data_IF_345050899705
#
_entry.id   IF_345050899705
#
_cell.length_a   1.000
_cell.length_b   1.000
_cell.length_c   1.000
_cell.angle_alpha   90.00
_cell.angle_beta   90.00
_cell.angle_gamma   90.00
#
_symmetry.space_group_name_H-M   'P 1'
#
loop_
_entity.id
_entity.type
_entity.pdbx_description
1 polymer ?
#
# COMPACT_ATOMS: atom_id res chain seq x y z
N UNK A 1 -8.51 18.81 0.52
CA UNK A 1 -9.24 18.61 -0.77
C UNK A 1 -8.99 18.79 -1.89
N UNK A 2 -8.94 17.74 -2.85
CA UNK A 2 -8.68 18.32 -4.20
C UNK A 2 -9.76 18.02 -4.99
N UNK A 3 -9.61 19.06 -5.58
CA UNK A 3 -11.10 19.45 -6.74
C UNK A 3 -10.24 19.42 -7.67
N UNK A 4 -10.70 18.12 -8.74
CA UNK A 4 -10.21 18.24 -9.76
C UNK A 4 -11.00 17.81 -11.00
N UNK A 5 -11.25 18.85 -12.28
CA UNK A 5 -12.24 18.57 -13.15
C UNK A 5 -12.29 16.87 -13.84
N UNK A 6 -13.31 16.92 -14.84
CA UNK A 6 -13.20 15.75 -15.32
C UNK A 6 -12.45 15.93 -16.38
N UNK A 7 -11.76 14.52 -16.70
CA UNK A 7 -10.36 14.34 -17.29
C UNK A 7 -9.28 15.12 -16.91
N UNK A 8 -9.11 15.11 -15.55
CA UNK A 8 -7.81 15.79 -14.44
C UNK A 8 -7.26 14.77 -13.72
N UNK A 9 -7.43 13.61 -14.28
CA UNK A 9 -6.42 12.23 -13.72
C UNK A 9 -7.05 11.30 -11.97
N UNK A 10 -8.05 12.30 -12.14
CA UNK A 10 -8.39 11.38 -10.40
C UNK A 10 -8.59 10.14 -9.99
N UNK A 11 -8.63 9.27 -11.45
CA UNK A 11 -8.83 7.60 -11.32
C UNK A 11 -7.22 7.35 -11.55
N UNK A 12 -6.45 8.28 -11.96
CA UNK A 12 -5.02 7.99 -12.06
C UNK A 12 -4.60 8.26 -10.91
N UNK A 13 -4.66 9.58 -9.93
CA UNK A 13 -4.00 9.58 -8.90
C UNK A 13 -4.63 8.42 -7.66
N UNK A 14 -5.73 8.04 -7.78
CA UNK A 14 -5.91 6.89 -6.60
C UNK A 14 -5.51 5.64 -6.92
N UNK A 15 -5.61 5.44 -8.24
CA UNK A 15 -4.10 4.39 -8.54
C UNK A 15 -2.83 4.10 -7.81
N UNK A 16 -2.36 5.28 -8.03
CA UNK A 16 -1.26 5.33 -7.78
C UNK A 16 -1.53 5.65 -6.23
N UNK A 17 -1.93 5.81 -5.63
CA UNK A 17 -2.09 6.11 -4.01
C UNK A 17 -2.28 4.47 -3.40
N UNK A 18 -3.10 3.84 -4.23
CA UNK A 18 -3.55 2.34 -4.12
C UNK A 18 -2.01 1.39 -3.83
N UNK A 19 -1.29 1.98 -4.92
CA UNK A 19 -0.26 0.76 -4.86
C UNK A 19 0.61 1.09 -3.59
N UNK A 20 0.52 1.89 -2.61
CA UNK A 20 1.20 1.88 -1.64
C UNK A 20 0.50 1.17 -0.57
N UNK A 21 -0.55 0.65 -0.54
CA UNK A 21 -1.62 -0.12 0.09
C UNK A 21 -1.51 -1.76 -0.55
N UNK A 22 -1.70 -1.67 -1.68
CA UNK A 22 -2.53 -2.75 -2.66
C UNK A 22 -2.13 -2.85 -4.07
N UNK A 23 0.12 -3.34 -3.84
CA UNK A 23 1.11 -3.25 -4.87
C UNK A 23 0.27 -3.70 -6.49
N UNK A 24 0.32 -3.50 -7.25
CA UNK A 24 -0.21 -4.38 -8.47
C UNK A 24 -1.12 -4.31 -8.48
N UNK A 25 -2.29 -3.40 -8.18
CA UNK A 25 -3.28 -3.41 -8.27
C UNK A 25 -4.23 -2.34 -9.44
N UNK A 26 -5.06 -2.83 -9.49
CA UNK A 26 -5.91 -2.04 -11.26
C UNK A 26 -7.25 -1.94 -10.75
N UNK A 27 -7.68 -0.18 -11.14
CA UNK A 27 -8.70 0.08 -10.85
C UNK A 27 -10.16 -0.48 -11.74
N UNK A 28 -9.53 -0.25 -13.01
CA UNK A 28 -10.22 -1.13 -14.23
C UNK A 28 -9.38 -1.82 -14.80
N UNK A 29 -9.36 -2.81 -15.13
CA UNK A 29 -9.31 -4.11 -16.23
C UNK A 29 -8.53 -3.64 -17.32
N UNK A 30 -9.29 -2.33 -17.74
CA UNK A 30 -8.49 -1.93 -18.94
C UNK A 30 -7.61 -0.92 -18.92
N UNK A 31 -7.35 -0.62 -17.34
CA UNK A 31 -6.31 0.20 -16.88
C UNK A 31 -5.32 -0.05 -16.50
N UNK A 32 -4.34 -1.18 -16.58
CA UNK A 32 -3.36 -1.45 -16.21
C UNK A 32 -2.37 -0.51 -15.60
N UNK A 33 -1.36 -1.10 -14.75
CA UNK A 33 -0.19 -0.06 -14.08
C UNK A 33 0.50 0.24 -15.36
N UNK A 34 0.85 -1.04 -16.09
CA UNK A 34 1.99 -1.36 -17.59
C UNK A 34 1.43 0.07 -18.43
N UNK A 35 -0.40 0.63 -18.42
CA UNK A 35 -0.57 1.74 -18.80
C UNK A 35 0.11 3.44 -18.52
N UNK A 36 0.37 3.56 -17.43
CA UNK A 36 0.75 4.43 -16.88
C UNK A 36 2.15 4.92 -17.68
N UNK A 37 3.30 4.23 -17.85
CA UNK A 37 3.98 4.26 -18.33
C UNK A 37 4.13 4.40 -19.91
N UNK A 38 5.30 5.70 -20.11
CA UNK A 38 4.77 6.35 -21.27
C UNK A 38 5.35 5.73 -22.70
N UNK A 39 4.75 5.36 -23.83
CA UNK A 39 5.04 5.16 -24.76
C UNK A 39 6.14 5.68 -25.79
N UNK A 40 7.21 5.09 -25.92
CA UNK A 40 8.21 5.75 -26.12
C UNK A 40 9.99 5.69 -25.57
N UNK A 41 10.39 4.82 -26.27
CA UNK A 41 11.84 4.60 -25.62
C UNK A 41 12.42 5.63 -24.38
N UNK A 42 12.82 5.24 -23.49
CA UNK A 42 13.17 6.13 -22.11
C UNK A 42 13.09 4.81 -21.15
N UNK A 43 14.05 4.96 -20.01
CA UNK A 43 13.69 4.49 -18.80
C UNK A 43 12.76 4.99 -17.72
N UNK A 44 11.66 4.92 -18.14
CA UNK A 44 10.47 4.91 -17.26
C UNK A 44 10.31 4.53 -16.29
N UNK A 45 10.21 4.84 -15.14
CA UNK A 45 10.18 4.78 -13.74
C UNK A 45 8.73 5.76 -13.43
N UNK A 46 8.18 4.44 -12.02
CA UNK A 46 7.41 4.95 -11.60
C UNK A 46 7.30 5.78 -10.21
N UNK A 47 7.15 6.62 -9.44
CA UNK A 47 7.16 6.59 -8.00
C UNK A 47 5.64 6.87 -7.58
N UNK A 48 5.35 6.28 -6.37
CA UNK A 48 4.01 6.90 -5.68
C UNK A 48 4.44 7.05 -4.28
N UNK A 49 4.33 7.95 -3.59
CA UNK A 49 4.51 7.97 -2.34
C UNK A 49 3.43 8.01 -0.98
N UNK A 50 3.46 8.16 0.16
CA UNK A 50 2.18 8.08 1.06
C UNK A 50 3.30 8.56 1.96
N UNK A 51 3.05 9.86 2.88
CA UNK A 51 3.01 9.70 4.48
C UNK A 51 2.07 9.62 5.24
N UNK A 52 2.42 8.70 6.30
CA UNK A 52 1.55 8.00 7.52
C UNK A 52 1.95 9.13 8.85
N UNK A 53 1.34 9.90 9.34
CA UNK A 53 1.73 10.14 11.00
C UNK A 53 1.45 8.93 11.64
N UNK A 54 2.04 8.13 12.32
CA UNK A 54 1.98 7.06 13.15
C UNK A 54 1.44 7.46 14.52
N UNK A 55 0.31 6.90 14.81
CA UNK A 55 -0.77 6.90 16.02
C UNK A 55 0.09 6.39 17.47
N UNK A 56 0.40 6.73 18.49
CA UNK A 56 1.18 6.51 19.60
C UNK A 56 1.40 4.78 19.84
N UNK A 57 0.07 4.26 19.65
CA UNK A 57 0.59 2.73 19.58
C UNK A 57 1.36 1.94 18.58
N UNK A 58 1.52 2.47 17.33
CA UNK A 58 2.24 2.24 16.49
C UNK A 58 3.61 2.60 16.50
N UNK A 59 4.20 3.51 17.31
CA UNK A 59 5.24 4.27 17.46
C UNK A 59 6.45 3.11 17.49
N UNK A 60 7.21 2.34 16.82
CA UNK A 60 8.31 1.95 17.79
C UNK A 60 9.42 3.17 17.30
N UNK A 61 10.95 2.94 18.36
CA UNK A 61 11.66 3.38 18.29
C UNK A 61 11.35 4.76 18.40
N UNK A 62 10.37 5.29 18.88
CA UNK A 62 9.91 6.71 18.76
C UNK A 62 9.84 7.59 17.16
N UNK A 63 9.79 6.80 16.49
CA UNK A 63 9.12 7.27 15.12
C UNK A 63 7.85 7.57 14.51
N UNK A 64 7.90 9.32 14.98
CA UNK A 64 6.55 9.68 14.79
C UNK A 64 5.80 9.14 13.35
N UNK A 65 6.72 9.17 11.82
CA UNK A 65 6.32 9.45 10.70
C UNK A 65 6.93 8.37 9.96
N UNK A 66 6.53 7.48 8.64
CA UNK A 66 6.36 6.18 8.00
C UNK A 66 6.12 6.76 6.79
N UNK A 67 6.83 7.20 5.81
CA UNK A 67 6.55 6.69 4.26
C UNK A 67 6.96 5.53 3.66
N UNK A 68 5.47 5.09 3.17
CA UNK A 68 5.54 4.24 1.83
C UNK A 68 5.83 4.60 1.37
N UNK A 69 6.27 3.94 -0.01
CA UNK A 69 6.64 3.97 -1.39
C UNK A 69 6.39 2.65 -2.49
N UNK A 70 6.03 2.81 -3.51
CA UNK A 70 6.04 1.98 -4.66
C UNK A 70 6.99 2.85 -5.37
N UNK A 71 8.20 1.61 -5.93
CA UNK A 71 8.48 2.11 -7.56
C UNK A 71 8.16 0.75 -8.20
N UNK A 72 8.26 1.41 -9.81
CA UNK A 72 8.05 0.48 -10.59
C UNK A 72 8.62 1.03 -11.90
N UNK A 73 8.89 -0.02 -12.93
CA UNK A 73 9.43 0.05 -13.86
C UNK A 73 8.90 -0.88 -14.98
N UNK A 74 9.18 -0.87 -15.92
CA UNK A 74 8.28 -1.77 -17.74
C UNK A 74 9.51 -3.27 -17.11
N UNK A 75 8.77 -3.94 -17.39
CA UNK A 75 9.48 -5.22 -17.42
C UNK A 75 10.28 -5.85 -18.28
N UNK A 76 11.48 -6.19 -17.88
CA UNK A 76 13.04 -6.13 -19.56
C UNK A 76 11.90 -7.44 -20.48
N UNK A 77 12.64 -6.91 -21.91
CA UNK A 77 12.01 -8.12 -22.75
C UNK A 77 12.45 -9.61 -22.55
N UNK A 78 13.52 -10.08 -21.28
CA UNK A 78 13.99 -11.43 -21.35
C UNK A 78 13.41 -11.63 -19.42
N UNK A 79 12.45 -10.96 -19.10
CA UNK A 79 11.96 -11.54 -17.76
C UNK A 79 10.67 -12.13 -18.52
N UNK A 80 10.51 -13.16 -17.87
CA UNK A 80 9.23 -14.13 -18.37
C UNK A 80 8.25 -13.45 -17.38
N UNK A 81 7.92 -12.75 -16.89
CA UNK A 81 6.68 -11.80 -16.51
C UNK A 81 6.40 -10.75 -17.46
N UNK A 82 5.38 -10.73 -18.02
CA UNK A 82 4.34 -10.17 -18.57
C UNK A 82 3.97 -8.67 -17.92
N UNK A 83 4.86 -7.36 -18.18
CA UNK A 83 3.96 -6.43 -17.00
C UNK A 83 5.29 -5.53 -16.74
N UNK A 84 5.34 -5.21 -15.31
CA UNK A 84 6.20 -4.23 -14.55
C UNK A 84 6.78 -5.22 -13.43
N UNK A 85 8.29 -4.63 -13.12
CA UNK A 85 9.01 -4.91 -12.16
C UNK A 85 9.13 -4.17 -10.65
N UNK A 86 8.88 -4.35 -10.06
CA UNK A 86 8.31 -3.20 -8.64
C UNK A 86 8.68 -3.72 -7.43
N UNK A 87 9.22 -2.68 -6.84
CA UNK A 87 9.33 -3.10 -5.24
C UNK A 87 8.34 -2.21 -4.28
N UNK A 88 7.69 -2.64 -3.12
CA UNK A 88 7.35 -1.30 -2.33
C UNK A 88 8.99 -1.10 -0.66
N UNK A 89 8.50 0.20 -0.73
CA UNK A 89 9.44 0.52 0.78
C UNK A 89 8.62 1.12 1.38
N UNK A 90 9.58 1.48 3.23
CA UNK A 90 8.56 1.87 3.90
C UNK A 90 10.40 3.10 4.59
N UNK A 91 10.10 4.15 5.05
CA UNK A 91 11.37 4.89 5.33
C UNK A 91 10.98 5.75 6.70
N UNK A 92 10.74 5.14 7.73
CA UNK A 92 10.65 5.78 9.37
C UNK A 92 11.42 6.86 9.82
N UNK A 93 11.16 8.13 9.89
CA UNK A 93 11.77 9.02 10.85
C UNK A 93 11.05 9.83 11.95
N UNK A 94 11.63 10.50 12.91
CA UNK A 94 11.42 11.14 13.97
C UNK A 94 10.41 12.70 13.42
N UNK A 95 11.56 13.23 12.72
CA UNK A 95 11.23 14.73 12.71
C UNK A 95 11.16 14.54 10.99
N UNK A 96 10.71 16.12 10.23
CA UNK A 96 11.22 16.12 9.00
C UNK A 96 12.23 16.46 8.92
N UNK A 97 12.62 16.22 7.67
CA UNK A 97 14.42 16.45 7.24
C UNK A 97 14.57 16.27 5.77
N UNK A 98 16.16 15.96 6.25
CA UNK A 98 16.37 15.52 4.48
C UNK A 98 15.84 14.20 3.66
N UNK A 99 15.19 12.97 4.71
CA UNK A 99 14.73 12.19 4.05
C UNK A 99 13.44 12.03 4.47
N UNK A 100 12.61 13.04 4.62
CA UNK A 100 11.02 13.12 4.43
C UNK A 100 10.61 13.09 2.84
N UNK A 101 9.09 12.55 2.79
CA UNK A 101 8.45 12.78 1.31
C UNK A 101 8.73 14.01 0.42
N UNK A 102 9.24 15.51 0.95
CA UNK A 102 9.09 16.16 -0.04
C UNK A 102 10.92 16.34 -0.25
N UNK A 103 11.90 15.88 0.69
CA UNK A 103 13.12 16.06 0.66
C UNK A 103 13.85 14.95 -0.08
N UNK A 104 13.49 13.72 -0.21
CA UNK A 104 13.95 12.53 -0.74
C UNK A 104 14.43 12.57 -1.97
N UNK A 105 15.41 12.02 -2.65
CA UNK A 105 16.26 12.77 -3.61
C UNK A 105 15.79 11.81 -4.87
N UNK A 106 14.24 11.88 -5.21
CA UNK A 106 13.39 11.06 -6.26
C UNK A 106 14.19 11.81 -7.66
N UNK A 107 14.39 12.92 -7.77
CA UNK A 107 14.45 14.16 -9.10
C UNK A 107 15.92 14.47 -9.20
N UNK A 108 16.89 14.87 -10.05
CA UNK A 108 17.76 15.07 -10.02
C UNK A 108 18.23 15.90 -11.39
N UNK A 109 17.91 17.28 -11.33
CA UNK A 109 18.60 18.14 -12.69
C UNK A 109 17.20 17.17 -13.95
N UNK A 110 16.24 17.62 -13.30
CA UNK A 110 15.16 16.81 -14.28
C UNK A 110 14.36 15.94 -14.83
N UNK A 111 15.51 14.66 -13.88
CA UNK A 111 15.14 13.30 -14.20
C UNK A 111 14.59 12.91 -12.81
N UNK A 112 14.23 11.78 -13.29
CA UNK A 112 13.69 10.67 -11.83
C UNK A 112 15.22 9.91 -11.57
N UNK A 113 14.93 9.51 -10.00
CA UNK A 113 16.04 8.68 -9.89
C UNK A 113 15.66 7.34 -10.47
N UNK A 114 16.76 6.18 -11.16
CA UNK A 114 15.62 5.08 -11.96
C UNK A 114 15.83 4.22 -10.79
N UNK A 115 15.08 3.17 -11.07
CA UNK A 115 14.69 1.55 -10.07
C UNK A 115 15.62 1.25 -8.99
N UNK A 116 17.25 0.66 -9.87
CA UNK A 116 18.07 0.32 -9.21
C UNK A 116 19.10 1.48 -8.34
N UNK A 117 18.95 2.99 -8.63
CA UNK A 117 19.02 3.41 -8.02
C UNK A 117 18.86 4.09 -6.75
N UNK A 118 17.25 4.52 -6.85
CA UNK A 118 16.24 4.13 -5.38
C UNK A 118 16.50 3.16 -4.61
N UNK A 119 16.62 1.96 -5.09
CA UNK A 119 17.23 0.76 -4.28
C UNK A 119 18.11 1.02 -3.53
N UNK A 120 19.42 0.99 -4.23
CA UNK A 120 20.57 1.40 -3.72
C UNK A 120 20.58 2.41 -2.98
N UNK A 121 19.72 3.85 -3.07
CA UNK A 121 20.10 4.42 -2.26
C UNK A 121 19.08 4.16 -1.26
N UNK A 122 18.25 3.75 -0.83
CA UNK A 122 17.46 2.99 0.42
C UNK A 122 18.54 2.11 1.10
N UNK A 123 19.43 1.20 0.32
CA UNK A 123 20.19 0.58 1.16
C UNK A 123 21.07 0.89 1.90
N UNK A 124 21.43 2.03 1.20
CA UNK A 124 22.92 3.23 2.23
C UNK A 124 22.06 3.88 3.02
N UNK A 125 20.74 4.39 2.88
CA UNK A 125 20.23 5.49 3.99
C UNK A 125 20.07 5.27 5.23
N UNK A 126 20.05 3.92 5.74
CA UNK A 126 20.01 3.45 6.66
C UNK A 126 21.46 3.17 7.18
N UNK A 127 22.61 3.21 6.69
CA UNK A 127 23.52 3.32 7.19
C UNK A 127 24.44 4.65 7.31
N UNK A 128 23.66 5.65 6.67
CA UNK A 128 24.31 6.67 6.30
C UNK A 128 23.79 7.57 7.25
N UNK A 129 22.59 7.44 7.99
CA UNK A 129 21.32 8.23 8.86
C UNK A 129 21.02 7.52 9.63
N UNK A 130 21.48 7.19 10.83
CA UNK A 130 20.86 6.54 12.36
C UNK A 130 19.60 7.35 12.74
N UNK A 131 18.88 8.41 12.20
CA UNK A 131 17.76 8.93 12.50
C UNK A 131 16.48 8.10 11.62
N UNK A 132 16.84 7.37 10.83
CA UNK A 132 15.87 6.99 9.62
C UNK A 132 16.08 5.78 10.10
N UNK A 133 15.28 4.59 9.58
CA UNK A 133 14.96 3.01 9.62
C UNK A 133 14.36 2.69 8.13
N UNK A 134 14.86 1.74 7.70
CA UNK A 134 14.45 1.79 5.82
C UNK A 134 13.90 -0.12 5.72
N UNK A 135 12.87 -0.03 4.96
CA UNK A 135 12.45 -1.50 4.90
C UNK A 135 12.13 -1.54 3.15
N UNK A 136 12.80 -2.63 2.80
CA UNK A 136 12.69 -3.12 1.67
C UNK A 136 11.86 -3.90 1.01
N UNK A 137 10.97 -3.97 -0.11
CA UNK A 137 10.28 -4.91 -0.17
C UNK A 137 10.16 -5.59 -1.35
N UNK A 138 10.51 -7.12 -1.87
CA UNK A 138 10.05 -7.32 -3.30
C UNK A 138 9.34 -8.38 -2.98
N UNK A 139 8.46 -8.38 -2.75
CA UNK A 139 7.07 -9.65 -2.39
C UNK A 139 6.21 -8.94 -1.82
N UNK A 140 4.71 -9.10 -2.53
CA UNK A 140 3.77 -8.26 -2.08
C UNK A 140 3.51 -8.24 -0.86
N UNK A 141 3.11 -9.86 -0.62
CA UNK A 141 2.82 -10.53 0.98
C UNK A 141 3.63 -9.83 1.74
N UNK A 142 4.89 -9.81 1.91
CA UNK A 142 5.91 -9.36 2.78
C UNK A 142 5.15 -8.13 3.37
N UNK A 143 5.19 -7.00 2.57
CA UNK A 143 4.65 -5.28 2.44
C UNK A 143 3.82 -5.93 2.98
N UNK A 144 2.43 -6.35 2.66
CA UNK A 144 1.07 -6.36 3.64
C UNK A 144 1.36 -6.57 4.42
N UNK A 145 1.77 -7.71 4.93
CA UNK A 145 2.27 -8.33 6.01
C UNK A 145 2.57 -7.36 6.99
N UNK A 146 3.41 -6.33 6.44
CA UNK A 146 4.26 -5.66 7.59
C UNK A 146 3.28 -4.13 7.27
N UNK A 147 2.76 -3.93 6.98
CA UNK A 147 1.82 -2.73 6.65
C UNK A 147 0.30 -3.16 8.17
N UNK A 148 0.43 -4.34 7.97
CA UNK A 148 -0.81 -4.82 9.17
C UNK A 148 -0.41 -4.45 10.29
N UNK A 149 0.78 -4.32 10.30
CA UNK A 149 1.67 -4.27 11.83
C UNK A 149 1.53 -2.51 12.08
N UNK A 150 1.10 -1.77 11.32
CA UNK A 150 0.88 -0.46 11.59
C UNK A 150 -0.79 -0.27 11.58
N UNK A 151 -1.16 -1.16 11.35
CA UNK A 151 -3.24 -0.74 10.75
C UNK A 151 -3.78 -0.53 9.86
N UNK A 152 -3.18 -0.88 8.65
CA UNK A 152 -2.78 -0.72 7.67
C UNK A 152 -3.51 -2.13 6.69
N UNK A 153 -4.79 -2.16 6.12
CA UNK A 153 -5.20 -3.86 6.12
C UNK A 153 -5.65 -3.46 4.33
N UNK A 154 -5.25 -4.79 4.05
CA UNK A 154 -5.71 -4.86 2.44
C UNK A 154 -6.90 -4.85 2.28
N UNK A 155 -7.79 -5.18 3.05
CA UNK A 155 -9.47 -5.95 3.02
C UNK A 155 -9.90 -4.40 2.93
N UNK A 156 -9.98 -3.20 4.21
CA UNK A 156 -10.39 -2.48 3.83
C UNK A 156 -9.94 -1.10 2.73
N UNK A 157 -8.44 -1.14 2.16
CA UNK A 157 -8.75 -0.53 0.61
C UNK A 157 -8.89 -1.07 -0.57
N UNK A 158 -9.57 -2.85 -0.39
CA UNK A 158 -10.03 -3.49 -1.38
C UNK A 158 -11.37 -2.59 -1.19
N UNK A 159 -11.73 -2.60 -0.40
CA UNK A 159 -13.76 -1.95 -0.49
C UNK A 159 -13.14 -0.88 -1.20
N UNK A 160 -12.46 0.09 -0.49
CA UNK A 160 -12.22 1.80 -1.42
C UNK A 160 -12.20 1.44 -2.87
N UNK A 161 -10.96 0.49 -3.31
CA UNK A 161 -10.71 0.31 -4.45
C UNK A 161 -12.09 -0.52 -5.64
N UNK A 162 -13.23 -1.24 -4.74
CA UNK A 162 -14.22 -2.15 -4.96
C UNK A 162 -15.09 -1.07 -5.82
N UNK A 163 -15.77 -0.10 -4.58
CA UNK A 163 -16.25 1.02 -4.65
C UNK A 163 -16.01 2.21 -6.13
N UNK A 164 -14.69 2.10 -5.94
CA UNK A 164 -14.26 3.25 -7.45
C UNK A 164 -14.49 2.22 -8.66
N UNK A 165 -14.35 1.36 -8.82
CA UNK A 165 -14.65 0.22 -10.10
C UNK A 165 -15.79 0.34 -10.36
N UNK A 166 -16.81 0.75 -9.22
CA UNK A 166 -18.47 1.23 -9.54
C UNK A 166 -18.86 2.27 -9.90
N UNK A 167 -17.68 3.24 -10.25
CA UNK A 167 -17.99 4.74 -10.50
C UNK A 167 -18.40 5.53 -9.28
N UNK A 168 -17.88 4.98 -8.24
CA UNK A 168 -18.06 5.66 -7.44
C UNK A 168 -19.71 5.54 -6.13
N UNK A 169 -20.30 4.65 -7.09
CA UNK A 169 -22.09 4.27 -6.46
C UNK A 169 -21.53 2.99 -5.37
N UNK A 170 -21.44 3.66 -3.97
CA UNK A 170 -21.31 2.93 -2.68
C UNK A 170 -22.37 1.94 -2.88
N UNK A 171 -23.29 2.06 -2.82
CA UNK A 171 -25.09 1.49 -2.99
C UNK A 171 -24.92 0.35 -3.67
N UNK A 172 -24.59 0.56 -5.31
CA UNK A 172 -24.22 -0.73 -6.33
C UNK A 172 -23.36 -1.45 -5.84
N UNK A 173 -21.96 -0.95 -5.32
CA UNK A 173 -21.32 -1.77 -4.83
C UNK A 173 -21.75 -2.82 -3.59
N UNK A 174 -22.38 -2.28 -2.43
CA UNK A 174 -22.85 -3.35 -1.89
C UNK A 174 -24.17 -4.22 -2.14
N UNK A 175 -24.81 -3.60 -2.90
CA UNK A 175 -25.75 -4.27 -3.46
C UNK A 175 -25.55 -5.77 -4.50
N UNK A 176 -24.01 -4.98 -4.71
CA UNK A 176 -23.84 -6.39 -6.36
C UNK A 176 -22.59 -7.35 -5.43
N UNK A 177 -21.80 -7.36 -4.13
CA UNK A 177 -21.13 -8.12 -3.22
C UNK A 177 -21.71 -8.51 -2.27
N UNK A 178 -22.39 -7.67 -1.62
CA UNK A 178 -23.31 -8.29 -0.38
C UNK A 178 -24.67 -8.21 -0.61
N UNK A 179 -25.51 -9.32 -0.90
CA UNK A 179 -26.49 -9.57 -1.11
C UNK A 179 -27.28 -9.44 0.15
N UNK A 180 -26.91 -9.87 1.73
CA UNK A 180 -27.84 -9.91 2.68
C UNK A 180 -27.01 -9.32 3.58
N UNK A 181 -27.48 -8.75 4.77
CA UNK A 181 -26.98 -7.89 5.88
C UNK A 181 -25.69 -8.86 6.57
N UNK A 182 -26.16 -10.04 6.64
CA UNK A 182 -25.52 -11.20 7.17
C UNK A 182 -24.02 -11.56 6.33
N UNK A 183 -24.08 -11.59 4.96
CA UNK A 183 -23.17 -11.32 4.10
C UNK A 183 -21.98 -10.16 4.49
N UNK A 184 -22.13 -9.06 4.61
CA UNK A 184 -21.83 -7.51 5.14
C UNK A 184 -21.43 -7.98 6.32
N UNK A 185 -22.01 -8.41 7.29
CA UNK A 185 -21.06 -9.14 8.57
C UNK A 185 -20.26 -9.86 8.47
N UNK A 186 -20.66 -11.18 7.75
CA UNK A 186 -19.33 -12.05 7.76
C UNK A 186 -17.98 -12.07 6.74
N UNK A 187 -18.56 -10.80 5.72
CA UNK A 187 -17.33 -10.90 4.87
C UNK A 187 -16.56 -9.51 5.34
N UNK A 188 -17.16 -8.77 5.75
CA UNK A 188 -16.34 -7.29 6.00
C UNK A 188 -15.67 -6.94 7.72
N UNK A 189 -16.96 -7.59 8.90
CA UNK A 189 -16.68 -7.05 10.00
C UNK A 189 -16.45 -8.38 10.33
N UNK A 190 -16.20 -9.40 10.41
CA UNK A 190 -16.08 -10.52 11.14
C UNK A 190 -14.26 -10.92 10.27
N UNK A 191 -14.03 -10.87 9.06
CA UNK A 191 -12.95 -11.02 8.44
C UNK A 191 -11.95 -10.08 9.09
N UNK A 192 -12.20 -8.28 8.91
CA UNK A 192 -11.70 -7.19 9.33
C UNK A 192 -11.12 -7.87 11.20
N UNK A 193 -12.25 -8.13 12.03
CA UNK A 193 -11.88 -8.44 13.61
C UNK A 193 -10.72 -9.12 13.79
N UNK A 194 -10.71 -10.81 12.85
CA UNK A 194 -9.72 -11.89 12.88
C UNK A 194 -8.78 -11.26 12.24
N UNK A 195 -8.68 -10.60 11.14
CA UNK A 195 -7.14 -10.02 10.96
C UNK A 195 -6.72 -8.80 11.86
N UNK A 196 -7.31 -8.07 12.54
CA UNK A 196 -6.81 -7.46 13.75
C UNK A 196 -6.47 -8.10 14.87
N UNK A 197 -7.04 -9.26 15.18
CA UNK A 197 -6.86 -9.75 16.23
C UNK A 197 -5.66 -11.02 16.07
N UNK A 198 -5.54 -11.50 15.13
CA UNK A 198 -4.09 -12.27 14.39
C UNK A 198 -2.83 -11.51 14.66
N UNK A 199 -3.18 -10.59 13.63
CA UNK A 199 -1.67 -9.00 13.83
C UNK A 199 -1.25 -9.01 15.30
N UNK A 200 -2.20 -8.79 16.12
CA UNK A 200 -2.10 -7.95 17.46
C UNK A 200 -1.07 -9.15 18.09
N UNK A 201 -1.13 -10.41 17.68
CA UNK A 201 -0.76 -11.81 18.43
C UNK A 201 0.92 -11.87 18.73
N UNK A 202 1.53 -10.90 18.61
CA UNK A 202 2.69 -10.86 19.43
C UNK A 202 2.87 -10.86 20.76
N UNK A 203 1.66 -10.02 21.39
CA UNK A 203 2.03 -9.57 22.71
C UNK A 203 0.40 -10.42 23.82
N UNK A 204 -0.10 -11.45 23.40
CA UNK A 204 -1.28 -11.25 23.68
C UNK A 204 -1.36 -12.91 24.36
N UNK A 205 -2.66 -12.66 25.55
CA UNK A 205 -2.80 -13.53 26.55
C UNK A 205 -3.90 -14.75 25.57
N UNK A 206 -3.82 -16.09 26.60
CA UNK A 206 -4.56 -17.00 26.47
C UNK A 206 -6.34 -17.17 25.84
N UNK A 207 -6.52 -15.36 26.42
CA UNK A 207 -8.01 -15.12 26.13
C UNK A 207 -8.55 -15.02 25.30
N UNK A 208 -7.27 -13.78 24.36
CA UNK A 208 -8.00 -13.49 22.62
C UNK A 208 -7.63 -14.69 21.94
N UNK A 209 -6.83 -15.71 21.72
CA UNK A 209 -7.18 -16.80 20.93
C UNK A 209 -8.14 -17.72 20.87
N UNK A 210 -9.31 -17.57 22.30
CA UNK A 210 -10.24 -18.48 22.23
C UNK A 210 -11.67 -17.43 21.63
N UNK A 211 -11.52 -15.85 21.38
CA UNK A 211 -12.35 -15.25 20.98
C UNK A 211 -12.15 -15.27 19.40
N UNK A 212 -10.97 -15.67 18.97
CA UNK A 212 -10.80 -15.87 17.78
C UNK A 212 -11.32 -16.86 16.89
N UNK A 213 -11.15 -18.50 18.65
CA UNK A 213 -11.90 -19.17 18.02
C UNK A 213 -13.50 -19.68 17.75
N UNK A 214 -14.19 -18.67 18.51
CA UNK A 214 -15.59 -18.79 18.94
C UNK A 214 -15.86 -17.68 17.56
N UNK A 215 -15.15 -16.97 17.25
CA UNK A 215 -15.39 -16.49 15.66
C UNK A 215 -15.69 -17.01 14.48
N UNK A 216 -14.26 -17.65 14.71
CA UNK A 216 -14.29 -18.43 13.11
C UNK A 216 -15.95 -20.12 13.75
N UNK A 217 -15.60 -20.35 14.52
CA UNK A 217 -17.07 -21.26 14.90
C UNK A 217 -18.28 -20.91 14.15
N UNK A 218 -18.84 -19.25 14.87
CA UNK A 218 -19.62 -19.01 14.08
C UNK A 218 -20.22 -18.69 12.91
N UNK A 219 -18.59 -18.66 11.78
CA UNK A 219 -18.59 -18.60 10.58
C UNK A 219 -18.88 -20.23 9.89
N UNK A 220 -18.68 -21.15 10.44
CA UNK A 220 -19.00 -22.27 10.55
C UNK A 220 -20.23 -23.01 10.35
N UNK A 221 -21.15 -21.97 11.07
CA UNK A 221 -22.48 -22.28 11.95
C UNK A 221 -23.74 -21.94 10.60
#
# INVERSE_FOLDING_TARGET
>A
IYDLANGGGKSLLMLMLLQNVIPNCTLDEKQPVEKLFRQGGGNTVIHSLVEWKLEPCYRKDNYTYMTTGFCARKAGAQSNSSGIEYFNYAIFYREFGDNDIKNLPLTSNGERITYNGLKEYLRNLEKDDFNVSVKIFDRKGDYQNFLSHYGIYESQWEIIRGINKTEGHVRTYFESNYRTSRKVVEDLLIEEIIEKSFNNKLGVTDDEGQMARTLLDIKDK
#
